data_IF_030837240778
#
_entry.id   IF_030837240778
#
_cell.length_a   1.000
_cell.length_b   1.000
_cell.length_c   1.000
_cell.angle_alpha   90.00
_cell.angle_beta   90.00
_cell.angle_gamma   90.00
#
_symmetry.space_group_name_H-M   'P 1'
#
loop_
_entity.id
_entity.type
_entity.pdbx_description
1 polymer ?
#
# COMPACT_ATOMS: atom_id res chain seq x y z
N UNK A 1 17.93 -30.34 31.50
CA UNK A 1 17.62 -30.53 32.80
C UNK A 1 17.04 -29.22 33.70
N UNK A 2 15.52 -29.30 33.76
CA UNK A 2 14.86 -27.57 34.34
C UNK A 2 14.41 -26.71 34.30
N UNK A 3 13.79 -26.68 33.50
CA UNK A 3 12.93 -25.72 32.75
C UNK A 3 11.64 -26.09 31.88
N UNK A 4 11.31 -27.15 31.89
CA UNK A 4 10.04 -27.56 30.80
C UNK A 4 9.28 -28.73 32.42
N UNK A 5 8.90 -28.40 33.79
CA UNK A 5 7.73 -29.16 34.32
C UNK A 5 7.17 -28.41 35.26
N UNK A 6 7.18 -27.20 35.38
CA UNK A 6 6.40 -26.09 36.76
C UNK A 6 5.15 -25.40 35.91
N UNK A 7 4.33 -25.13 34.64
CA UNK A 7 3.47 -25.17 34.36
C UNK A 7 2.31 -26.49 34.61
N UNK A 8 2.53 -27.41 34.94
CA UNK A 8 1.25 -28.18 35.18
C UNK A 8 0.81 -28.38 36.36
N UNK A 9 0.80 -27.54 37.59
CA UNK A 9 0.79 -27.26 38.82
C UNK A 9 -0.22 -26.13 39.30
N UNK A 10 -0.88 -25.59 38.34
CA UNK A 10 -1.76 -23.97 38.22
C UNK A 10 -3.19 -24.77 38.28
N UNK A 11 -3.44 -25.74 38.10
CA UNK A 11 -5.00 -26.40 37.90
C UNK A 11 -5.51 -26.77 38.74
N UNK A 12 -5.35 -26.68 40.00
CA UNK A 12 -5.92 -27.16 41.15
C UNK A 12 -7.38 -26.50 41.92
N UNK A 13 -6.90 -25.11 42.15
CA UNK A 13 -8.15 -24.37 43.12
C UNK A 13 -8.58 -23.60 42.32
N UNK A 14 -9.87 -23.93 41.32
CA UNK A 14 -10.94 -22.92 41.36
C UNK A 14 -12.11 -23.61 42.31
N UNK A 15 -12.58 -23.20 43.13
CA UNK A 15 -13.70 -23.20 43.99
C UNK A 15 -14.94 -22.82 43.11
N UNK A 16 -15.99 -24.08 42.61
CA UNK A 16 -17.01 -23.56 42.49
C UNK A 16 -17.05 -23.10 43.12
N UNK A 17 -18.09 -21.63 42.85
CA UNK A 17 -18.89 -20.78 44.08
C UNK A 17 -20.16 -20.99 43.23
N UNK A 18 -20.48 -21.75 44.16
CA UNK A 18 -22.25 -22.63 43.85
C UNK A 18 -23.16 -21.15 43.55
N UNK A 19 -23.60 -20.51 42.73
CA UNK A 19 -24.25 -19.46 42.55
C UNK A 19 -25.97 -20.27 42.48
N UNK A 20 -27.08 -19.66 43.72
CA UNK A 20 -27.73 -19.82 43.92
C UNK A 20 -28.90 -20.03 43.02
N UNK A 21 -29.05 -20.69 41.94
CA UNK A 21 -30.00 -19.98 41.07
C UNK A 21 -31.45 -20.49 40.76
N UNK A 22 -31.91 -20.12 42.34
CA UNK A 22 -32.93 -20.46 42.17
C UNK A 22 -34.10 -18.57 41.99
N UNK A 23 -33.88 -18.59 40.61
CA UNK A 23 -35.21 -17.76 39.79
C UNK A 23 -35.30 -18.35 38.07
N UNK A 24 -36.08 -19.71 38.66
CA UNK A 24 -37.47 -20.25 37.75
C UNK A 24 -38.11 -19.96 38.14
N UNK A 25 -38.72 -18.44 37.84
CA UNK A 25 -40.47 -18.40 37.90
C UNK A 25 -40.68 -17.60 36.40
N UNK A 26 -41.13 -18.33 35.49
CA UNK A 26 -42.20 -17.87 35.01
C UNK A 26 -42.23 -16.65 34.01
N UNK A 27 -41.90 -16.82 32.69
CA UNK A 27 -42.76 -16.31 31.60
C UNK A 27 -42.44 -17.07 30.67
N UNK A 28 -43.41 -17.65 29.68
CA UNK A 28 -43.69 -17.83 28.55
C UNK A 28 -44.18 -16.58 28.33
N UNK A 29 -43.30 -15.75 27.75
CA UNK A 29 -43.72 -14.48 27.20
C UNK A 29 -43.49 -15.47 25.30
N UNK A 30 -44.19 -14.89 24.59
CA UNK A 30 -44.44 -15.16 23.11
C UNK A 30 -43.36 -14.73 22.54
N UNK A 31 -42.30 -14.35 22.25
CA UNK A 31 -41.10 -14.05 21.97
C UNK A 31 -41.41 -13.40 20.81
N UNK A 32 -42.45 -12.40 20.20
CA UNK A 32 -42.31 -12.18 18.99
C UNK A 32 -41.36 -12.29 18.13
N UNK A 33 -41.34 -12.51 17.10
CA UNK A 33 -40.08 -12.75 15.90
C UNK A 33 -39.63 -11.54 15.39
N UNK A 34 -39.96 -10.95 15.14
CA UNK A 34 -39.23 -9.71 15.81
C UNK A 34 -38.20 -9.40 16.54
N UNK A 35 -38.28 -9.60 17.74
CA UNK A 35 -37.21 -9.12 18.81
C UNK A 35 -36.53 -10.40 18.56
N UNK A 36 -36.29 -11.52 18.76
CA UNK A 36 -35.51 -12.68 18.19
C UNK A 36 -34.60 -12.02 16.75
N UNK A 37 -35.45 -11.24 15.63
CA UNK A 37 -34.40 -10.84 14.80
C UNK A 37 -34.03 -9.52 15.19
N UNK A 38 -34.43 -8.98 15.21
CA UNK A 38 -33.59 -7.37 16.22
C UNK A 38 -32.10 -8.00 17.22
N UNK A 39 -32.45 -8.79 18.16
CA UNK A 39 -31.42 -9.56 18.87
C UNK A 39 -30.11 -10.07 17.90
N UNK A 40 -30.92 -11.34 17.43
CA UNK A 40 -30.05 -11.95 16.56
C UNK A 40 -28.96 -10.64 15.25
N UNK A 41 -29.71 -10.30 14.96
CA UNK A 41 -28.94 -9.14 14.22
C UNK A 41 -27.66 -8.26 14.92
N UNK A 42 -28.20 -7.92 16.09
CA UNK A 42 -27.01 -6.87 17.03
C UNK A 42 -25.80 -7.59 17.24
N UNK A 43 -26.38 -9.39 17.90
CA UNK A 43 -25.21 -10.67 18.18
C UNK A 43 -24.22 -10.65 16.48
N UNK A 44 -25.28 -10.35 15.23
CA UNK A 44 -24.29 -10.92 14.12
C UNK A 44 -23.48 -9.50 13.78
N UNK A 45 -23.71 -8.15 14.05
CA UNK A 45 -23.66 -7.54 13.81
C UNK A 45 -22.11 -6.98 14.53
N UNK A 46 -21.82 -7.44 15.99
CA UNK A 46 -20.52 -7.61 17.11
C UNK A 46 -19.70 -8.76 16.04
N UNK A 47 -20.20 -9.63 15.49
CA UNK A 47 -19.49 -10.30 15.13
C UNK A 47 -18.41 -9.81 13.73
N UNK A 48 -19.26 -8.96 13.08
CA UNK A 48 -18.77 -8.47 12.15
C UNK A 48 -17.32 -7.38 12.39
N UNK A 49 -17.52 -6.71 12.93
CA UNK A 49 -16.38 -5.87 14.08
C UNK A 49 -15.38 -6.55 14.83
N UNK A 50 -15.05 -7.49 14.99
CA UNK A 50 -14.14 -8.69 15.52
C UNK A 50 -13.49 -9.22 14.02
N UNK A 51 -13.45 -9.17 13.07
CA UNK A 51 -13.04 -9.28 11.59
C UNK A 51 -11.63 -8.34 11.06
N UNK A 52 -12.18 -6.96 12.19
CA UNK A 52 -11.03 -5.97 11.73
C UNK A 52 -9.77 -6.23 12.46
N UNK A 53 -9.22 -7.25 13.22
CA UNK A 53 -8.28 -7.20 13.88
C UNK A 53 -6.87 -8.06 12.59
N UNK A 54 -7.14 -7.89 11.56
CA UNK A 54 -6.54 -7.82 10.29
C UNK A 54 -5.66 -6.80 10.50
N UNK A 55 -5.03 -6.11 11.87
CA UNK A 55 -3.77 -5.02 11.57
C UNK A 55 -2.49 -5.65 11.01
N UNK A 56 -2.58 -5.87 9.73
CA UNK A 56 -1.53 -6.26 8.93
C UNK A 56 -1.84 -5.15 8.17
N UNK A 57 -1.19 -4.19 8.25
CA UNK A 57 -0.72 -3.36 7.05
C UNK A 57 0.01 -3.72 5.90
N UNK A 58 -1.03 -4.14 4.86
CA UNK A 58 -0.33 -4.53 3.93
C UNK A 58 -0.83 -2.87 2.97
N UNK A 59 0.30 -2.48 2.81
CA UNK A 59 0.19 -1.27 2.12
C UNK A 59 -0.02 -1.14 1.26
N UNK A 60 -0.47 -0.25 0.44
CA UNK A 60 -0.32 0.17 -1.09
C UNK A 60 1.17 0.33 -1.51
N UNK A 61 1.79 -1.50 -2.23
CA UNK A 61 2.81 -1.92 -2.09
C UNK A 61 2.98 -3.10 -2.38
N UNK A 62 2.11 -4.24 -1.64
CA UNK A 62 2.56 -5.73 -1.93
C UNK A 62 2.67 -6.17 -3.10
N UNK A 63 3.60 -6.12 -3.53
CA UNK A 63 4.00 -7.74 -3.95
C UNK A 63 3.53 -7.96 -5.77
N UNK A 64 3.33 -6.99 -6.48
CA UNK A 64 3.60 -6.89 -7.99
C UNK A 64 4.52 -6.41 -8.84
N UNK A 65 5.00 -7.22 -8.98
CA UNK A 65 6.43 -6.84 -9.80
C UNK A 65 6.38 -5.58 -11.24
N UNK A 66 5.39 -4.61 -10.60
CA UNK A 66 5.13 -3.30 -11.52
C UNK A 66 6.40 -2.38 -11.76
N UNK A 67 7.49 -2.47 -11.48
CA UNK A 67 8.45 -1.95 -11.28
C UNK A 67 9.57 -2.27 -11.99
N UNK A 68 9.81 -3.38 -12.75
CA UNK A 68 11.17 -4.01 -13.55
C UNK A 68 10.66 -4.09 -14.97
N UNK A 69 11.95 -3.48 -15.35
CA UNK A 69 12.36 -3.19 -16.80
C UNK A 69 13.38 -3.76 -17.52
N UNK A 70 12.99 -4.10 -18.68
CA UNK A 70 14.12 -5.07 -19.33
C UNK A 70 15.21 -4.80 -19.91
N UNK A 71 16.40 -4.77 -19.52
CA UNK A 71 17.14 -4.01 -19.91
C UNK A 71 17.97 -4.42 -21.34
N UNK A 72 17.79 -6.16 -21.13
CA UNK A 72 18.20 -6.68 -22.73
C UNK A 72 17.37 -8.25 -22.45
N UNK A 73 17.20 -8.65 -23.51
CA UNK A 73 16.21 -9.91 -23.66
C UNK A 73 16.30 -10.65 -22.09
N UNK A 74 15.44 -11.29 -21.38
CA UNK A 74 15.34 -12.07 -20.24
C UNK A 74 16.01 -11.66 -19.06
N UNK A 75 16.76 -10.35 -18.84
CA UNK A 75 17.67 -9.43 -17.95
C UNK A 75 16.55 -8.48 -17.53
N UNK A 76 16.21 -8.36 -16.19
CA UNK A 76 15.47 -7.30 -15.85
C UNK A 76 16.21 -6.52 -14.63
N UNK A 77 15.74 -4.98 -14.46
CA UNK A 77 16.54 -4.34 -13.38
C UNK A 77 14.93 -4.21 -12.89
N UNK A 78 15.31 -3.90 -10.83
CA UNK A 78 14.17 -3.77 -10.66
C UNK A 78 14.16 -2.02 -9.71
N UNK A 79 13.30 -1.21 -9.79
CA UNK A 79 12.98 0.26 -9.71
C UNK A 79 12.12 0.49 -8.87
N UNK A 80 12.85 1.41 -7.35
CA UNK A 80 11.94 1.84 -6.53
C UNK A 80 12.21 3.21 -6.44
N UNK A 81 10.87 4.40 -6.58
CA UNK A 81 10.90 5.57 -6.04
C UNK A 81 10.88 5.93 -4.62
N UNK A 82 11.44 6.45 -4.03
CA UNK A 82 10.83 6.89 -2.74
C UNK A 82 11.15 8.30 -2.52
N UNK A 83 9.77 9.06 -1.64
CA UNK A 83 10.08 10.40 -1.67
C UNK A 83 9.55 10.59 -0.09
N UNK A 84 10.70 10.56 1.01
CA UNK A 84 10.69 10.03 2.21
C UNK A 84 10.17 11.38 3.08
N UNK A 85 10.60 12.45 2.73
CA UNK A 85 10.02 13.68 3.34
C UNK A 85 8.94 13.93 3.42
N UNK A 86 7.57 13.61 2.30
CA UNK A 86 6.77 13.91 2.10
C UNK A 86 5.70 12.98 1.78
N UNK A 87 5.83 11.76 1.68
CA UNK A 87 5.24 9.90 1.98
C UNK A 87 5.89 9.36 2.51
N UNK A 88 6.27 9.31 3.98
CA UNK A 88 6.83 8.58 4.49
C UNK A 88 6.36 6.63 4.72
N UNK A 89 7.26 6.38 4.22
CA UNK A 89 7.23 4.45 3.85
C UNK A 89 6.20 4.05 3.20
N UNK A 90 6.13 5.01 2.26
CA UNK A 90 5.02 4.67 0.62
C UNK A 90 6.35 4.42 -0.35
N UNK A 91 6.23 3.48 -1.54
CA UNK A 91 7.00 3.26 -2.85
C UNK A 91 6.11 4.07 -3.78
N UNK A 92 6.91 4.26 -4.84
CA UNK A 92 6.54 4.44 -5.96
C UNK A 92 7.38 3.86 -7.16
N UNK A 93 6.76 4.10 -8.74
CA UNK A 93 7.72 3.51 -9.49
C UNK A 93 7.20 4.58 -10.98
N UNK A 94 6.30 4.51 -11.78
CA UNK A 94 6.09 5.45 -13.03
C UNK A 94 5.38 6.75 -12.67
N UNK A 95 4.86 6.78 -11.25
CA UNK A 95 4.08 8.39 -11.13
C UNK A 95 4.28 8.66 -9.90
N UNK A 96 5.36 9.54 -9.49
CA UNK A 96 5.75 10.16 -8.46
C UNK A 96 4.65 11.21 -8.16
N UNK A 97 3.96 11.25 -6.50
CA UNK A 97 2.75 11.90 -6.12
C UNK A 97 3.52 13.66 -5.98
N UNK A 98 5.19 13.68 -5.29
CA UNK A 98 5.17 15.07 -5.02
C UNK A 98 6.57 15.57 -6.68
N UNK A 99 6.54 17.03 -6.32
CA UNK A 99 7.63 17.55 -7.02
C UNK A 99 8.46 18.49 -5.83
N UNK A 100 9.60 19.03 -6.24
CA UNK A 100 10.30 20.30 -5.19
C UNK A 100 10.31 18.99 -3.74
N UNK A 101 10.47 17.91 -3.61
CA UNK A 101 11.02 17.09 -2.49
C UNK A 101 12.31 16.08 -2.72
N UNK A 102 12.90 15.82 -1.53
CA UNK A 102 13.64 14.70 -1.82
C UNK A 102 13.11 13.46 -2.22
N UNK A 103 13.86 13.07 -3.44
CA UNK A 103 13.31 11.97 -4.35
C UNK A 103 14.46 10.50 -4.12
N UNK A 104 14.58 9.43 -3.41
CA UNK A 104 15.23 8.37 -3.99
C UNK A 104 15.07 7.45 -4.70
N UNK A 105 15.79 7.33 -5.88
CA UNK A 105 15.47 6.19 -6.76
C UNK A 105 16.37 5.11 -6.68
N UNK A 106 16.03 4.06 -6.37
CA UNK A 106 16.54 2.77 -5.90
C UNK A 106 16.57 1.65 -7.48
N UNK A 107 17.69 1.62 -7.57
CA UNK A 107 17.65 0.53 -9.48
C UNK A 107 18.13 -0.89 -8.61
N UNK A 108 17.48 -2.30 -8.81
CA UNK A 108 18.50 -3.35 -8.32
C UNK A 108 18.42 -4.25 -9.60
N UNK A 109 19.85 -4.49 -9.85
CA UNK A 109 20.06 -5.68 -10.63
C UNK A 109 20.00 -6.99 -10.27
N UNK A 110 19.00 -7.93 -11.14
CA UNK A 110 18.72 -8.92 -10.68
C UNK A 110 19.65 -9.74 -11.33
N UNK A 111 20.70 -9.76 -11.84
CA UNK A 111 21.69 -10.33 -12.87
C UNK A 111 22.69 -10.16 -12.59
N UNK A 112 23.98 -10.35 -12.11
CA UNK A 112 25.33 -10.60 -11.29
C UNK A 112 26.45 -10.11 -12.57
N UNK A 113 25.84 -9.75 -13.92
CA UNK A 113 26.56 -9.82 -15.20
C UNK A 113 26.68 -8.25 -14.87
N UNK A 114 25.48 -7.55 -14.51
CA UNK A 114 25.53 -5.73 -14.48
C UNK A 114 26.12 -5.43 -12.93
N UNK A 115 26.66 -6.35 -12.16
CA UNK A 115 27.44 -5.43 -11.22
C UNK A 115 28.55 -5.14 -11.50
N UNK A 116 29.29 -4.08 -10.48
CA UNK A 116 30.62 -3.78 -10.84
C UNK A 116 30.63 -3.16 -11.91
N UNK A 117 29.70 -2.83 -12.97
CA UNK A 117 29.38 -1.79 -13.97
C UNK A 117 29.77 -0.55 -13.52
N UNK A 118 30.39 0.95 -14.18
CA UNK A 118 30.29 2.23 -14.10
C UNK A 118 28.20 2.24 -14.52
N UNK A 119 28.13 2.99 -13.45
CA UNK A 119 26.64 4.09 -13.91
C UNK A 119 26.25 5.41 -13.90
N UNK A 120 25.93 5.59 -15.50
CA UNK A 120 25.86 7.18 -15.41
C UNK A 120 24.36 7.10 -15.39
N UNK A 121 23.80 8.70 -14.89
CA UNK A 121 22.41 8.86 -14.60
C UNK A 121 22.09 10.18 -15.97
N UNK A 122 21.06 10.63 -16.44
CA UNK A 122 20.59 11.44 -16.47
C UNK A 122 19.01 11.61 -16.43
N UNK A 123 18.64 12.41 -16.11
CA UNK A 123 16.72 12.75 -16.01
C UNK A 123 16.65 13.99 -16.89
N UNK A 124 15.95 13.93 -17.81
CA UNK A 124 15.22 14.84 -18.80
C UNK A 124 13.71 15.40 -18.92
N UNK A 125 13.04 16.19 -18.78
CA UNK A 125 12.02 16.59 -18.91
C UNK A 125 11.51 16.48 -20.23
N UNK A 126 10.34 15.74 -20.51
CA UNK A 126 9.87 15.75 -21.68
C UNK A 126 8.58 16.18 -22.11
N UNK A 127 8.41 16.57 -23.40
CA UNK A 127 9.11 16.43 -24.43
C UNK A 127 10.26 17.43 -24.77
N UNK A 128 10.68 18.72 -24.27
CA UNK A 128 11.80 19.52 -24.01
C UNK A 128 13.09 18.52 -24.29
N UNK A 129 13.35 17.91 -23.84
CA UNK A 129 14.28 17.28 -23.53
C UNK A 129 15.66 17.59 -22.40
N UNK A 130 14.95 18.38 -21.67
CA UNK A 130 15.78 19.39 -20.59
C UNK A 130 16.55 18.78 -19.44
N UNK A 131 17.54 18.32 -19.77
CA UNK A 131 18.42 18.04 -18.41
C UNK A 131 18.10 18.56 -17.28
N UNK A 132 17.70 18.12 -16.02
CA UNK A 132 17.11 18.52 -14.55
C UNK A 132 17.99 18.21 -13.94
N UNK A 133 18.68 16.77 -13.90
CA UNK A 133 19.92 16.17 -13.38
C UNK A 133 20.78 15.04 -13.95
N UNK A 134 22.05 15.60 -13.95
CA UNK A 134 22.60 14.29 -14.34
C UNK A 134 24.12 14.04 -12.87
N UNK A 135 24.22 12.48 -13.11
CA UNK A 135 24.95 11.96 -12.29
C UNK A 135 26.09 11.44 -13.22
N UNK A 136 27.93 11.43 -13.29
CA UNK A 136 28.53 11.32 -13.55
C UNK A 136 29.16 9.59 -13.57
N UNK A 137 29.07 8.92 -14.45
CA UNK A 137 29.44 7.56 -14.24
C UNK A 137 30.55 7.72 -12.95
N UNK A 138 29.80 6.91 -12.34
CA UNK A 138 30.75 6.30 -11.10
C UNK A 138 30.69 4.17 -10.78
N UNK A 139 31.25 3.98 -10.23
CA UNK A 139 31.30 2.32 -9.81
C UNK A 139 30.44 2.07 -9.03
N UNK A 140 29.80 1.36 -9.61
CA UNK A 140 28.88 0.76 -8.20
C UNK A 140 29.06 -0.93 -8.10
N UNK A 141 29.88 -1.08 -6.55
CA UNK A 141 30.18 -2.55 -6.18
C UNK A 141 28.94 -3.39 -5.92
N UNK A 142 27.80 -2.52 -5.47
CA UNK A 142 26.19 -3.15 -5.03
C UNK A 142 25.45 -3.66 -6.27
N UNK A 143 25.13 -4.39 -5.95
CA UNK A 143 23.80 -4.70 -7.37
C UNK A 143 23.00 -3.93 -6.90
N UNK A 144 22.96 -2.98 -6.46
CA UNK A 144 21.60 -2.25 -5.98
C UNK A 144 22.51 -0.76 -5.84
N UNK A 145 22.01 0.08 -7.26
CA UNK A 145 22.04 1.62 -7.02
C UNK A 145 21.10 2.74 -6.52
N UNK A 146 21.67 3.91 -5.91
CA UNK A 146 20.94 4.47 -4.89
C UNK A 146 21.25 6.17 -5.49
N UNK A 147 20.44 6.60 -6.19
CA UNK A 147 20.46 8.02 -6.65
C UNK A 147 18.93 8.62 -6.13
N UNK A 148 20.07 9.37 -5.64
CA UNK A 148 19.32 10.80 -4.80
C UNK A 148 19.28 12.31 -5.33
N UNK A 149 17.85 12.51 -5.75
CA UNK A 149 17.77 13.86 -6.13
C UNK A 149 16.79 14.86 -4.92
N UNK A 150 18.05 15.73 -4.23
CA UNK A 150 17.59 16.16 -3.10
C UNK A 150 16.34 17.19 -3.19
N UNK A 151 16.28 17.88 -3.97
CA UNK A 151 14.80 18.58 -4.40
C UNK A 151 14.02 18.32 -5.22
N UNK A 152 14.53 16.83 -5.55
CA UNK A 152 13.42 15.92 -6.92
C UNK A 152 13.60 16.77 -7.89
N UNK A 153 12.20 16.62 -8.67
CA UNK A 153 11.96 17.43 -10.08
C UNK A 153 11.30 19.00 -9.87
N UNK A 154 11.69 19.66 -10.41
CA UNK A 154 11.51 21.39 -10.79
C UNK A 154 9.65 21.49 -10.82
N UNK A 155 9.63 20.48 -11.64
CA UNK A 155 8.02 20.63 -12.51
C UNK A 155 6.90 19.58 -12.83
N UNK A 156 5.57 19.63 -12.31
CA UNK A 156 4.96 18.59 -12.60
C UNK A 156 5.43 18.20 -13.96
N UNK A 157 4.78 16.94 -14.48
CA UNK A 157 5.09 16.44 -16.03
C UNK A 157 5.77 15.34 -16.39
N UNK A 158 6.07 14.74 -17.35
CA UNK A 158 6.65 13.57 -17.76
C UNK A 158 8.20 13.78 -17.74
N UNK A 159 8.87 12.75 -17.55
CA UNK A 159 10.77 12.84 -17.21
C UNK A 159 11.11 11.67 -17.77
N UNK A 160 12.16 11.61 -18.33
CA UNK A 160 13.02 10.49 -18.57
C UNK A 160 14.03 10.09 -18.34
N UNK A 161 14.53 8.96 -17.78
CA UNK A 161 15.40 8.30 -16.78
C UNK A 161 16.38 7.68 -17.53
N UNK A 162 17.42 8.24 -18.15
CA UNK A 162 18.60 7.59 -18.72
C UNK A 162 19.66 6.87 -18.24
N UNK A 163 19.99 5.67 -18.15
CA UNK A 163 21.01 4.88 -17.54
C UNK A 163 22.20 4.39 -18.44
N UNK A 164 23.65 4.65 -18.40
CA UNK A 164 24.04 4.43 -19.19
C UNK A 164 25.20 3.22 -18.26
N UNK A 165 25.00 1.92 -18.77
CA UNK A 165 25.87 1.18 -18.26
C UNK A 165 26.97 0.59 -18.86
N UNK A 166 28.56 1.58 -18.07
CA UNK A 166 29.77 1.60 -18.87
C UNK A 166 30.83 -0.44 -18.63
N UNK A 167 30.67 -0.50 -19.40
CA UNK A 167 31.96 -1.44 -18.52
C UNK A 167 33.08 -1.28 -18.08
N UNK A 168 33.74 -1.78 -16.91
CA UNK A 168 34.46 -1.26 -16.10
C UNK A 168 36.11 -1.75 -17.40
N UNK A 169 36.77 -0.86 -17.42
CA UNK A 169 37.90 -1.16 -18.41
C UNK A 169 38.90 -1.82 -16.97
N UNK A 170 39.00 -2.39 -16.32
CA UNK A 170 39.32 -2.89 -14.86
C UNK A 170 38.84 -4.03 -14.34
N UNK A 171 37.56 -4.79 -14.62
CA UNK A 171 36.89 -5.62 -14.90
C UNK A 171 37.30 -7.29 -15.36
N UNK A 172 38.63 -7.39 -14.70
CA UNK A 172 38.87 -9.14 -15.27
C UNK A 172 38.04 -9.95 -15.81
N UNK A 173 36.84 -10.23 -15.18
CA UNK A 173 35.23 -11.13 -15.84
C UNK A 173 34.75 -10.81 -17.00
N UNK A 174 35.52 -9.85 -17.80
CA UNK A 174 34.96 -9.59 -19.04
C UNK A 174 32.92 -9.90 -19.43
N UNK A 175 32.57 -9.65 -18.23
CA UNK A 175 31.32 -10.32 -17.96
C UNK A 175 30.12 -9.55 -19.30
N UNK A 176 30.48 -8.29 -19.29
CA UNK A 176 30.03 -7.85 -20.31
C UNK A 176 31.05 -7.70 -21.79
N UNK A 177 30.94 -7.78 -23.24
CA UNK A 177 31.70 -8.01 -23.55
C UNK A 177 32.00 -6.48 -24.63
N UNK A 178 32.51 -5.77 -23.90
CA UNK A 178 32.50 -4.54 -23.84
C UNK A 178 31.37 -3.43 -24.21
N UNK A 179 30.50 -3.91 -24.34
CA UNK A 179 28.96 -3.01 -24.89
C UNK A 179 28.40 -2.19 -23.79
N UNK A 180 28.60 -1.15 -23.96
CA UNK A 180 27.72 0.11 -23.76
C UNK A 180 26.04 -0.26 -23.43
N UNK A 181 25.45 -0.04 -22.63
CA UNK A 181 23.98 -0.48 -22.63
C UNK A 181 23.47 0.82 -22.17
N UNK A 182 22.53 1.46 -22.93
CA UNK A 182 21.79 2.76 -22.50
C UNK A 182 20.14 2.35 -22.63
N UNK A 183 19.37 2.62 -21.40
CA UNK A 183 18.31 2.17 -21.15
C UNK A 183 17.29 3.54 -20.39
N UNK A 184 16.20 3.43 -20.72
CA UNK A 184 15.62 4.73 -20.70
C UNK A 184 14.08 4.05 -19.82
N UNK A 185 13.66 4.80 -19.04
CA UNK A 185 12.32 4.47 -18.32
C UNK A 185 11.86 5.91 -18.06
N UNK A 186 10.25 6.38 -18.80
CA UNK A 186 9.48 7.18 -18.46
C UNK A 186 9.00 7.05 -17.01
N UNK A 187 9.20 8.43 -16.20
CA UNK A 187 8.42 8.43 -14.94
C UNK A 187 7.24 10.20 -15.15
N UNK A 188 6.05 10.10 -14.40
CA UNK A 188 5.20 11.40 -14.47
C UNK A 188 5.87 11.70 -12.82
N UNK A 189 5.91 13.44 -12.53
CA UNK A 189 6.12 13.61 -11.60
C UNK A 189 4.71 14.74 -11.54
N UNK A 190 4.09 14.97 -10.17
CA UNK A 190 2.95 16.01 -9.79
C UNK A 190 1.77 15.37 -9.89
N UNK A 191 1.56 13.92 -9.75
CA UNK A 191 0.34 13.37 -10.00
C UNK A 191 -0.80 13.77 -8.78
N UNK A 192 0.20 14.26 -7.63
CA UNK A 192 -0.71 13.45 -6.23
C UNK A 192 -0.93 12.61 -6.07
N UNK A 193 -0.95 11.84 -4.43
CA UNK A 193 -1.49 10.70 -4.14
C UNK A 193 -2.45 10.24 -4.70
N UNK A 194 -2.11 8.95 -5.35
CA UNK A 194 -3.55 8.04 -5.46
C UNK A 194 -4.39 7.38 -4.45
N UNK A 195 -5.55 8.26 -4.29
CA UNK A 195 -6.42 8.13 -3.36
C UNK A 195 -7.17 6.73 -3.97
N UNK A 196 -5.96 5.43 -2.58
CA UNK A 196 -6.64 4.01 -2.47
C UNK A 196 -8.23 3.94 -2.35
N UNK A 197 -8.78 3.10 -3.28
CA UNK A 197 -10.44 2.42 -4.07
C UNK A 197 -10.52 1.73 -2.37
N UNK A 198 -9.83 1.68 -1.37
CA UNK A 198 -10.13 1.04 -0.10
C UNK A 198 -10.55 2.33 0.46
N UNK A 199 -10.19 3.56 0.55
CA UNK A 199 -10.80 4.94 1.40
C UNK A 199 -11.57 5.84 0.17
N UNK A 200 -11.70 5.47 -0.87
CA UNK A 200 -12.88 5.82 -1.31
C UNK A 200 -14.34 4.96 -0.48
N UNK A 201 -14.11 3.50 -0.68
CA UNK A 201 -14.85 2.61 -0.24
C UNK A 201 -15.35 2.71 0.96
N UNK A 202 -14.58 3.22 2.31
CA UNK A 202 -14.56 4.03 3.10
C UNK A 202 -15.52 5.18 3.58
N UNK A 203 -14.93 6.18 2.55
CA UNK A 203 -16.08 7.20 2.68
C UNK A 203 -17.03 6.99 2.05
N UNK A 204 -17.38 6.43 1.32
CA UNK A 204 -18.75 5.86 0.75
C UNK A 204 -19.56 5.38 1.71
N UNK A 205 -19.11 4.22 2.30
CA UNK A 205 -19.56 3.83 4.00
C UNK A 205 -19.87 4.86 4.80
N UNK A 206 -18.86 5.19 5.08
CA UNK A 206 -19.60 6.42 6.44
C UNK A 206 -20.45 7.67 5.64
N UNK A 207 -20.61 8.09 4.51
CA UNK A 207 -21.21 8.73 3.72
C UNK A 207 -23.24 8.23 3.65
N UNK A 208 -23.18 6.96 2.92
CA UNK A 208 -24.00 6.19 3.35
C UNK A 208 -24.66 5.82 4.64
N UNK A 209 -23.64 5.90 6.11
CA UNK A 209 -23.88 5.58 6.97
C UNK A 209 -24.44 6.79 7.82
N UNK A 210 -23.91 7.88 7.68
CA UNK A 210 -24.74 9.46 7.77
C UNK A 210 -26.13 9.55 7.44
N UNK A 211 -25.93 9.40 5.77
CA UNK A 211 -27.34 9.45 5.37
C UNK A 211 -28.53 8.74 5.90
N UNK A 212 -27.86 7.51 6.40
CA UNK A 212 -28.85 6.22 6.87
C UNK A 212 -29.10 6.84 8.13
N UNK A 213 -28.49 7.13 9.21
CA UNK A 213 -28.82 8.23 10.51
C UNK A 213 -29.76 9.42 10.30
N UNK A 214 -28.92 9.90 9.25
CA UNK A 214 -30.30 11.26 8.64
C UNK A 214 -31.96 11.23 8.42
N UNK A 215 -31.65 9.85 7.71
CA UNK A 215 -33.02 9.06 7.50
C UNK A 215 -33.85 8.81 8.56
N UNK A 216 -33.14 8.46 9.96
CA UNK A 216 -33.93 7.78 11.09
C UNK A 216 -34.46 8.84 11.75
N UNK A 217 -33.41 9.94 11.98
CA UNK A 217 -33.47 11.11 12.81
C UNK A 217 -34.48 12.48 12.01
N UNK A 218 -34.50 12.16 11.01
CA UNK A 218 -35.69 13.29 10.59
C UNK A 218 -36.39 12.62 9.38
N UNK A 219 -37.79 12.87 10.27
CA UNK A 219 -39.08 12.64 9.65
C UNK A 219 -39.22 13.39 8.72
N UNK A 220 -39.29 14.63 8.29
CA UNK A 220 -38.99 15.40 7.00
C UNK A 220 -38.43 14.65 5.81
N UNK A 221 -37.07 14.72 5.85
CA UNK A 221 -36.31 13.95 5.19
C UNK A 221 -36.66 12.00 4.75
N UNK A 222 -37.05 11.30 5.85
CA UNK A 222 -37.46 10.19 5.57
C UNK A 222 -39.23 9.98 4.66
N UNK A 223 -39.56 11.19 4.91
CA UNK A 223 -41.04 11.07 3.98
C UNK A 223 -40.39 11.32 2.59
N UNK A 224 -39.50 12.01 2.28
CA UNK A 224 -39.37 12.58 1.05
C UNK A 224 -38.43 11.32 0.20
N UNK A 225 -37.81 10.38 1.26
CA UNK A 225 -37.20 9.08 0.50
C UNK A 225 -37.63 8.31 0.29
N UNK A 226 -38.78 7.82 1.03
CA UNK A 226 -40.00 6.87 1.42
C UNK A 226 -41.21 7.49 -0.12
N UNK A 227 -41.50 8.54 -0.69
CA UNK A 227 -42.19 9.25 -1.66
C UNK A 227 -41.26 8.75 -3.01
N UNK A 228 -39.97 9.08 -2.73
CA UNK A 228 -38.87 8.99 -4.13
C UNK A 228 -39.27 7.18 -4.22
N UNK A 229 -38.72 6.58 -3.70
CA UNK A 229 -38.78 5.24 -3.47
C UNK A 229 -40.34 4.43 -4.00
N UNK A 230 -40.90 5.08 -3.74
CA UNK A 230 -42.56 4.73 -4.21
C UNK A 230 -42.81 5.12 -5.54
N UNK A 231 -42.18 5.84 -5.75
CA UNK A 231 -42.16 6.40 -7.19
C UNK A 231 -41.54 5.47 -8.57
N UNK A 232 -40.19 5.14 -7.82
CA UNK A 232 -39.17 4.14 -8.35
C UNK A 232 -40.40 2.91 -8.26
N UNK A 233 -40.86 2.47 -7.76
CA UNK A 233 -41.43 1.16 -7.65
C UNK A 233 -42.82 0.80 -8.44
N UNK A 234 -43.05 2.11 -8.38
CA UNK A 234 -44.78 1.94 -9.59
C UNK A 234 -44.59 2.61 -10.35
#
# INVERSE_FOLDING_TARGET
MQVIFDEIKLIKSIKIFSYNNNYLSKQEGIMNTAQLIRKGFLGLLGLFFSASLWAHGGAAGTDTDQCKFELQPTHWIHYTAYQPQAFPAEEFCGNLPGTNTLTQLVFDYQDMKYRNMLVEFEVTKEPEGKRVFFLPSAKHKKGSVNLELPNGVPEPGQYLIHITLVPDPSDTEQRTQGERLDVHMGFKAGGGQPVSKNNLLLYAFFALAGLYVLYLSSAGFKRKVDEAIAKIKG
#
